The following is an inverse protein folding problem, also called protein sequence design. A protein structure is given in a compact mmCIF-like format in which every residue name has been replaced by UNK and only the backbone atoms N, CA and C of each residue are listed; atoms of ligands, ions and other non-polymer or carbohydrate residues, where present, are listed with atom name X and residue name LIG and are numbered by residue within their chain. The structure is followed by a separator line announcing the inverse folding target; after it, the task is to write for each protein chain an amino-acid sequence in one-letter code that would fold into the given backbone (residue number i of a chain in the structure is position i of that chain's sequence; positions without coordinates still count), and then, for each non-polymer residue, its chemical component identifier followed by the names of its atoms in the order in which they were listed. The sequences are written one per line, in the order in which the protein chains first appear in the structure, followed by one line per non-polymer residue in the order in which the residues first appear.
data_IF_193838368788
#
_entry.id   IF_193838368788
#
_cell.length_a   1.000
_cell.length_b   1.000
_cell.length_c   1.000
_cell.angle_alpha   90.00
_cell.angle_beta   90.00
_cell.angle_gamma   90.00
#
_symmetry.space_group_name_H-M   'P 1'
#
loop_
_entity.id
_entity.type
_entity.pdbx_description
1 polymer ?
#
# COMPACT_ATOMS: atom_id res chain seq x y z
N UNK A 1 1.07 5.59 11.46
CA UNK A 1 1.51 6.82 10.82
C UNK A 1 2.17 7.21 8.92
N UNK A 2 2.90 6.19 8.58
CA UNK A 2 2.59 6.30 6.76
C UNK A 2 1.20 6.73 6.19
N UNK A 3 0.33 5.86 6.63
CA UNK A 3 -0.83 6.28 5.81
C UNK A 3 -1.47 6.99 5.33
N UNK A 4 -1.35 8.36 5.46
CA UNK A 4 -1.69 9.64 4.43
C UNK A 4 -0.70 9.77 3.62
N UNK A 5 0.35 9.25 3.51
CA UNK A 5 1.64 9.34 2.70
C UNK A 5 1.48 8.30 1.83
N UNK A 6 1.51 7.10 1.84
CA UNK A 6 0.81 6.23 1.59
C UNK A 6 -0.75 6.45 0.60
N UNK A 7 -1.91 6.47 1.35
CA UNK A 7 -3.08 7.15 0.46
C UNK A 7 -2.72 8.19 -0.80
N UNK A 8 -1.55 9.12 -0.33
CA UNK A 8 -1.43 10.04 -1.32
C UNK A 8 -0.92 9.15 -2.45
N UNK A 9 0.33 8.73 -2.16
CA UNK A 9 1.06 8.04 -3.27
C UNK A 9 0.21 7.18 -4.04
N UNK A 10 -0.65 6.60 -3.51
CA UNK A 10 -1.60 5.62 -4.47
C UNK A 10 -2.78 6.57 -5.24
N UNK A 11 -2.86 7.69 -4.99
CA UNK A 11 -3.47 8.10 -5.72
C UNK A 11 -2.83 8.90 -6.52
N UNK A 12 -1.47 9.44 -6.74
CA UNK A 12 -0.76 10.09 -7.79
C UNK A 12 -0.03 9.31 -8.64
N UNK A 13 0.09 7.60 -8.17
CA UNK A 13 1.02 6.61 -8.88
C UNK A 13 0.04 6.71 -10.26
N UNK A 14 -1.14 6.36 -9.79
CA UNK A 14 -2.45 5.84 -10.89
C UNK A 14 -1.96 4.23 -10.61
N UNK A 15 -2.62 3.01 -10.96
CA UNK A 15 -2.66 1.65 -10.91
C UNK A 15 -1.95 1.75 -12.14
N UNK A 16 -1.34 1.85 -12.42
CA UNK A 16 -0.23 1.14 -13.79
C UNK A 16 0.09 0.47 -13.93
N UNK A 17 0.59 -0.66 -12.82
CA UNK A 17 0.76 -1.56 -12.58
C UNK A 17 0.26 -2.78 -11.64
N UNK A 18 -0.12 -3.82 -11.70
CA UNK A 18 -0.40 -4.98 -10.50
C UNK A 18 0.41 -4.99 -9.23
N UNK A 19 2.17 -4.31 -9.62
CA UNK A 19 2.92 -4.52 -8.74
C UNK A 19 2.72 -3.18 -8.03
N UNK A 20 2.12 -2.28 -7.99
CA UNK A 20 2.19 -1.30 -7.39
C UNK A 20 1.09 -1.22 -6.20
N UNK A 21 0.79 -2.33 -5.60
CA UNK A 21 0.03 -2.63 -4.73
C UNK A 21 0.26 -1.86 -3.06
N UNK A 22 1.71 -1.83 -3.38
CA UNK A 22 2.91 -1.25 -2.02
C UNK A 22 3.55 -0.38 -2.47
N UNK A 23 3.17 1.17 -1.91
CA UNK A 23 4.27 2.39 -2.32
C UNK A 23 5.81 1.63 -2.10
N UNK A 24 6.74 1.49 -3.52
CA UNK A 24 7.98 1.25 -3.55
C UNK A 24 8.77 2.16 -2.74
N UNK A 25 7.83 4.05 -3.02
CA UNK A 25 8.72 5.03 -2.88
C UNK A 25 9.49 4.78 -1.12
N UNK A 26 8.81 4.41 -0.18
CA UNK A 26 9.04 4.20 1.15
C UNK A 26 9.94 3.13 1.36
N UNK A 27 10.02 1.87 0.58
CA UNK A 27 10.57 0.57 0.57
C UNK A 27 12.16 1.26 0.10
N UNK A 28 12.44 1.58 -0.82
CA UNK A 28 13.37 1.98 -1.28
C UNK A 28 14.23 3.03 -0.40
N UNK A 29 13.23 4.24 0.07
CA UNK A 29 13.83 4.99 1.08
C UNK A 29 14.67 4.49 2.57
N UNK A 30 14.19 3.34 2.91
CA UNK A 30 14.79 2.58 3.52
C UNK A 30 15.62 1.73 3.20
N UNK A 31 15.88 1.11 2.24
CA UNK A 31 16.57 0.39 1.94
C UNK A 31 18.12 1.28 1.68
N UNK A 32 18.14 1.86 1.26
CA UNK A 32 19.40 2.81 0.91
C UNK A 32 19.63 3.22 2.35
N UNK A 33 18.71 3.39 3.66
CA UNK A 33 19.60 3.85 4.83
C UNK A 33 20.51 2.50 5.19
N UNK A 34 19.52 1.51 5.04
CA UNK A 34 20.45 0.05 5.63
C UNK A 34 21.53 -0.45 4.43
N UNK A 35 21.61 0.14 3.72
CA UNK A 35 23.06 -0.31 2.64
C UNK A 35 23.82 0.97 3.04
N UNK A 36 23.36 1.83 3.26
CA UNK A 36 24.49 2.81 3.32
C UNK A 36 25.46 2.78 4.49
N UNK A 37 26.69 2.70 4.44
CA UNK A 37 27.81 3.18 5.22
C UNK A 37 27.62 4.46 6.21
N UNK A 38 27.62 5.34 5.22
CA UNK A 38 27.47 7.02 5.46
C UNK A 38 27.00 7.55 6.40
N UNK A 39 26.26 6.82 7.24
CA UNK A 39 24.93 7.10 8.02
C UNK A 39 25.70 7.09 9.78
N UNK A 40 26.21 8.50 10.33
CA UNK A 40 26.27 8.82 11.15
C UNK A 40 25.83 9.62 12.27
N UNK A 41 24.84 10.26 11.57
CA UNK A 41 23.46 10.48 12.74
C UNK A 41 22.10 10.43 11.39
N UNK A 42 21.05 10.66 13.06
CA UNK A 42 19.16 10.89 12.38
C UNK A 42 19.72 12.19 11.04
N UNK A 43 20.36 12.86 10.93
CA UNK A 43 20.07 14.23 9.73
C UNK A 43 20.15 13.53 8.66
N UNK A 44 21.67 13.07 8.30
CA UNK A 44 21.97 12.39 7.29
C UNK A 44 21.23 11.01 6.51
N UNK A 45 20.44 10.31 7.65
CA UNK A 45 19.64 8.93 7.84
C UNK A 45 18.61 10.03 6.47
N UNK A 46 17.43 10.97 7.55
CA UNK A 46 16.74 11.58 6.83
C UNK A 46 16.64 12.08 5.74
N UNK A 47 17.91 12.65 5.64
CA UNK A 47 18.38 13.19 4.28
C UNK A 47 18.13 12.19 3.25
N UNK A 48 19.54 11.27 2.95
CA UNK A 48 19.12 9.98 2.10
C UNK A 48 17.51 9.11 1.94
N UNK A 49 17.17 9.39 2.81
CA UNK A 49 15.75 8.72 2.80
C UNK A 49 14.70 9.78 1.97
N UNK A 50 14.76 10.84 2.42
CA UNK A 50 13.75 11.93 2.03
C UNK A 50 14.56 11.96 0.02
N UNK A 51 16.19 11.96 -0.02
CA UNK A 51 16.29 12.25 -1.46
C UNK A 51 15.94 10.94 -2.65
N UNK A 52 15.86 9.55 -1.44
CA UNK A 52 15.59 8.37 -2.67
C UNK A 52 14.09 8.41 -2.46
N UNK A 53 13.06 8.89 -1.76
CA UNK A 53 11.61 8.95 -1.91
C UNK A 53 11.27 9.85 -2.77
N UNK A 54 11.88 11.02 -2.76
CA UNK A 54 11.38 12.42 -4.16
C UNK A 54 11.35 11.80 -5.40
N UNK A 55 12.41 10.97 -5.54
CA UNK A 55 12.42 10.66 -7.23
C UNK A 55 11.18 9.45 -7.73
N UNK A 56 9.75 9.24 -6.34
CA UNK A 56 8.85 8.60 -6.58
C UNK A 56 7.78 9.15 -5.97
N UNK A 57 8.28 10.42 -5.67
CA UNK A 57 6.53 11.22 -5.66
C UNK A 57 5.64 12.06 -6.13
N UNK A 58 6.35 11.68 -7.58
CA UNK A 58 6.05 12.69 -9.09
C UNK A 58 5.99 14.42 -8.83
N UNK A 59 6.88 14.72 -7.95
CA UNK A 59 6.92 16.00 -7.99
C UNK A 59 5.92 16.52 -6.65
N UNK A 60 5.11 15.65 -6.20
CA UNK A 60 4.54 16.10 -4.92
C UNK A 60 5.51 16.52 -3.61
N UNK A 61 5.49 17.93 -3.52
CA UNK A 61 6.40 18.07 -2.42
C UNK A 61 5.70 18.23 -1.11
N UNK A 62 4.68 17.60 -0.95
CA UNK A 62 3.59 17.67 0.63
C UNK A 62 3.73 16.43 0.85
N UNK A 63 3.72 15.44 -0.49
CA UNK A 63 3.81 14.15 0.45
C UNK A 63 5.63 13.88 0.69
N UNK A 64 6.56 14.46 0.63
CA UNK A 64 8.16 14.56 0.22
C UNK A 64 7.86 15.18 1.83
N UNK A 65 7.33 16.27 1.99
CA UNK A 65 7.30 17.35 3.35
C UNK A 65 7.00 16.65 4.70
N UNK A 66 5.81 15.50 4.61
CA UNK A 66 5.27 14.48 5.51
C UNK A 66 5.70 13.46 6.10
N UNK A 67 6.92 12.95 4.72
CA UNK A 67 7.73 11.91 4.76
C UNK A 67 8.26 12.19 5.57
N UNK A 68 9.38 13.40 5.39
CA UNK A 68 10.65 14.07 5.89
C UNK A 68 10.00 14.36 7.42
N UNK A 69 9.16 14.87 7.75
CA UNK A 69 8.63 15.14 8.86
C UNK A 69 8.01 14.10 9.99
N UNK A 70 7.90 13.07 9.25
CA UNK A 70 7.72 11.93 9.95
C UNK A 70 9.14 10.85 10.15
N UNK A 71 9.64 10.78 9.44
CA UNK A 71 10.95 10.51 10.02
C UNK A 71 12.11 11.28 10.36
N UNK A 72 11.84 12.34 10.20
CA UNK A 72 12.90 13.09 11.46
C UNK A 72 12.22 12.89 13.41
N UNK A 73 11.57 13.05 13.37
CA UNK A 73 10.45 12.18 14.73
C UNK A 73 11.14 11.15 14.66
N UNK A 74 10.76 10.04 14.22
CA UNK A 74 11.15 8.76 14.49
C UNK A 74 12.98 8.50 14.41
N UNK A 75 13.67 9.19 14.22
CA UNK A 75 14.71 9.84 14.56
C UNK A 75 15.46 10.32 15.59
N UNK A 76 14.77 10.92 16.00
CA UNK A 76 14.89 11.95 16.71
C UNK A 76 15.67 11.14 18.49
N UNK A 77 16.85 11.46 18.82
CA UNK A 77 17.82 11.23 19.41
C UNK A 77 18.54 9.85 19.64
N UNK A 78 18.52 9.19 17.66
CA UNK A 78 19.12 8.27 17.27
C UNK A 78 20.42 8.84 16.92
N UNK A 79 21.79 8.88 17.54
CA UNK A 79 23.23 9.12 17.37
C UNK A 79 23.90 7.98 16.89
N UNK A 80 23.48 6.97 16.68
CA UNK A 80 24.18 5.85 16.33
C UNK A 80 23.56 5.26 14.86
N UNK A 81 24.62 4.32 14.22
CA UNK A 81 24.49 3.88 12.97
C UNK A 81 23.63 2.63 13.33
N UNK A 82 23.85 1.69 13.74
CA UNK A 82 23.10 0.38 14.63
C UNK A 82 21.39 0.86 15.20
N UNK A 83 21.56 2.13 16.00
CA UNK A 83 19.77 2.23 16.28
C UNK A 83 19.46 2.26 14.53
N UNK A 84 19.84 3.90 14.51
CA UNK A 84 19.44 3.81 12.83
C UNK A 84 18.69 3.32 11.85
N UNK A 85 19.83 2.15 11.81
CA UNK A 85 19.53 1.14 10.86
C UNK A 85 18.38 0.04 11.93
N UNK A 86 18.57 -0.39 12.72
CA UNK A 86 17.52 -0.99 13.33
C UNK A 86 15.85 -0.44 13.16
N UNK A 87 15.73 0.73 13.43
CA UNK A 87 14.56 1.67 13.28
C UNK A 87 14.14 1.64 11.89
N UNK A 88 15.03 2.01 10.88
CA UNK A 88 14.82 1.68 9.87
C UNK A 88 14.16 0.56 9.07
N UNK A 89 14.54 -0.36 9.58
CA UNK A 89 13.71 -1.80 9.43
C UNK A 89 12.53 -1.95 10.04
N UNK A 90 12.23 -1.73 11.10
CA UNK A 90 10.67 -1.24 11.41
C UNK A 90 10.04 -0.55 10.61
N UNK A 91 10.33 0.54 10.72
CA UNK A 91 9.91 1.30 9.93
C UNK A 91 9.21 0.97 8.27
N UNK A 92 10.36 0.05 7.86
CA UNK A 92 10.28 -0.46 6.33
C UNK A 92 9.07 -1.43 6.70
N UNK A 93 9.50 -2.41 7.58
CA UNK A 93 7.67 -3.47 8.09
C UNK A 93 6.64 -2.75 8.47
N UNK A 94 6.63 -1.68 9.36
CA UNK A 94 5.30 -0.83 9.76
C UNK A 94 4.76 -0.36 8.10
N UNK A 95 6.07 0.46 7.08
CA UNK A 95 5.21 0.32 5.97
C UNK A 95 4.76 -0.47 4.92
N UNK A 96 4.94 -1.46 4.70
CA UNK A 96 4.70 -2.67 4.12
C UNK A 96 3.20 -3.10 4.39
N UNK A 97 3.31 -3.00 6.16
CA UNK A 97 1.49 -3.69 6.48
C UNK A 97 0.68 -2.48 6.20
N UNK A 98 0.94 -1.11 6.04
CA UNK A 98 0.25 -0.16 6.35
C UNK A 98 -0.97 -0.05 4.81
N UNK A 99 0.69 -0.44 4.07
CA UNK A 99 0.50 -0.04 2.16
C UNK A 99 -0.24 -1.28 1.58
N UNK A 100 -0.10 -2.54 2.89
CA UNK A 100 -0.89 -4.17 1.85
C UNK A 100 -2.69 -3.94 3.00
N UNK A 101 -2.57 -3.19 4.09
CA UNK A 101 -3.76 -3.00 4.74
C UNK A 101 -4.84 -2.20 3.99
N UNK A 102 -3.91 -0.52 3.65
CA UNK A 102 -4.64 0.21 2.70
C UNK A 102 -5.38 -0.56 1.03
N UNK A 103 -4.17 -1.48 0.16
CA UNK A 103 -4.51 -1.99 -1.00
C UNK A 103 -5.58 -2.88 -0.65
N UNK A 104 -5.82 -3.79 0.55
CA UNK A 104 -6.47 -4.92 0.69
C UNK A 104 -8.11 -3.82 0.92
N UNK A 105 -8.22 -2.90 1.32
CA UNK A 105 -9.50 -2.22 1.75
C UNK A 105 -9.89 -2.03 0.38
N UNK A 106 -9.14 -1.29 -1.01
CA UNK A 106 -9.65 -1.05 -2.21
C UNK A 106 -9.92 -2.40 -3.27
N UNK A 107 -9.52 -3.59 -2.82
CA UNK A 107 -9.85 -4.77 -3.21
C UNK A 107 -10.94 -5.08 -3.43
N UNK A 108 -11.90 -5.16 -2.10
CA UNK A 108 -13.06 -5.27 -1.83
C UNK A 108 -14.12 -4.38 -2.67
N UNK A 109 -13.51 -3.43 -2.88
CA UNK A 109 -14.96 -2.45 -3.61
C UNK A 109 -14.78 -2.73 -5.01
N UNK A 110 -13.88 -3.37 -5.69
CA UNK A 110 -13.96 -3.55 -7.31
C UNK A 110 -15.02 -4.23 -7.62
N UNK A 111 -16.37 -3.58 -8.19
CA UNK A 111 -17.33 -3.34 -8.80
C UNK A 111 -16.79 -4.04 -10.17
N UNK A 112 -17.40 -5.25 -10.46
CA UNK A 112 -16.98 -6.18 -12.24
C UNK A 112 -18.73 -5.85 -12.41
N UNK A 113 -18.69 -5.13 -13.80
CA UNK A 113 -20.39 -5.00 -14.63
C UNK A 113 -19.73 -6.21 -15.81
N UNK A 114 -20.95 -6.72 -15.73
CA UNK A 114 -20.78 -8.08 -16.77
C UNK A 114 -21.91 -7.97 -17.47
N UNK A 115 -21.67 -7.97 -18.52
CA UNK A 115 -23.00 -7.91 -20.06
C UNK A 115 -23.29 -9.26 -20.06
N UNK A 116 -24.67 -10.19 -19.92
CA UNK A 116 -25.18 -11.43 -19.72
C UNK A 116 -26.52 -11.03 -20.73
N UNK A 117 -27.21 -12.38 -21.53
CA UNK A 117 -28.12 -12.18 -22.69
C UNK A 117 -29.61 -12.09 -21.00
N UNK A 118 -30.85 -11.51 -21.48
CA UNK A 118 -31.87 -12.18 -20.61
C UNK A 118 -31.82 -13.46 -19.65
N UNK A 119 -31.85 -13.87 -21.23
CA UNK A 119 -32.20 -15.55 -20.75
C UNK A 119 -31.32 -16.12 -19.78
N UNK A 120 -29.78 -15.54 -19.96
CA UNK A 120 -28.83 -16.02 -18.93
C UNK A 120 -29.03 -15.37 -17.41
N UNK A 121 -29.52 -14.37 -18.04
CA UNK A 121 -29.86 -13.53 -16.38
C UNK A 121 -30.83 -14.07 -15.45
N UNK A 122 -32.35 -14.42 -16.49
CA UNK A 122 -33.07 -14.94 -15.58
C UNK A 122 -33.17 -16.74 -15.14
N UNK A 123 -32.23 -17.52 -15.78
CA UNK A 123 -31.47 -18.62 -14.85
C UNK A 123 -30.43 -18.67 -14.10
N UNK A 124 -29.61 -17.45 -14.03
CA UNK A 124 -28.45 -17.45 -12.50
C UNK A 124 -29.39 -17.02 -11.71
N UNK A 125 -30.69 -15.97 -12.31
CA UNK A 125 -31.63 -15.53 -11.13
C UNK A 125 -32.59 -16.32 -10.30
N UNK A 126 -32.67 -17.28 -10.82
CA UNK A 126 -33.65 -18.18 -10.27
C UNK A 126 -32.76 -19.43 -9.52
N UNK A 127 -31.64 -19.53 -10.33
CA UNK A 127 -30.87 -20.39 -9.31
C UNK A 127 -29.98 -19.70 -8.13
N UNK A 128 -30.16 -18.38 -8.22
CA UNK A 128 -29.56 -18.00 -6.94
C UNK A 128 -30.34 -17.72 -5.98
N UNK A 129 -31.59 -17.39 -6.32
CA UNK A 129 -32.99 -17.37 -5.28
C UNK A 129 -33.12 -18.98 -4.72
N UNK A 130 -33.35 -19.90 -6.04
CA UNK A 130 -33.01 -20.86 -5.26
C UNK A 130 -32.31 -21.71 -3.94
N UNK A 131 -31.20 -20.43 -4.01
CA UNK A 131 -30.24 -21.31 -2.80
C UNK A 131 -30.37 -19.82 -2.00
N UNK A 132 -30.93 -19.18 -1.97
CA UNK A 132 -31.21 -18.22 -0.81
C UNK A 132 -29.88 -17.27 -0.82
N UNK A 133 -29.41 -17.44 -2.38
CA UNK A 133 -28.50 -16.03 -2.71
C UNK A 133 -28.47 -15.23 -3.39
N UNK A 134 -28.02 -13.85 -2.85
CA UNK A 134 -27.76 -12.94 -4.32
C UNK A 134 -27.11 -13.33 -5.69
N UNK A 135 -27.48 -12.96 -6.69
CA UNK A 135 -26.76 -13.28 -7.99
C UNK A 135 -25.17 -13.43 -8.04
N UNK A 136 -24.46 -12.21 -7.01
CA UNK A 136 -22.77 -12.05 -6.83
C UNK A 136 -22.40 -12.82 -6.36
N UNK A 137 -23.26 -13.55 -4.58
CA UNK A 137 -22.71 -14.46 -4.12
C UNK A 137 -22.86 -15.83 -4.25
N UNK A 138 -23.96 -15.89 -5.08
CA UNK A 138 -24.21 -17.16 -6.14
C UNK A 138 -22.82 -17.11 -6.66
N UNK A 139 -22.68 -16.14 -8.27
CA UNK A 139 -21.67 -16.87 -8.95
C UNK A 139 -20.10 -17.00 -7.94
N UNK A 140 -20.36 -15.89 -7.10
CA UNK A 140 -18.84 -16.33 -6.07
C UNK A 140 -18.70 -17.72 -6.06
N UNK A 141 -19.54 -18.92 -5.37
CA UNK A 141 -20.21 -19.68 -4.92
C UNK A 141 -20.03 -21.09 -5.96
N UNK A 142 -20.12 -20.65 -7.34
CA UNK A 142 -19.64 -21.59 -8.17
C UNK A 142 -18.58 -21.14 -8.71
N UNK A 143 -17.66 -20.31 -8.46
CA UNK A 143 -16.31 -20.12 -8.84
C UNK A 143 -15.47 -20.57 -7.64
N UNK A 144 -16.26 -21.02 -6.34
CA UNK A 144 -15.08 -21.57 -5.21
C UNK A 144 -14.29 -19.96 -4.80
N UNK A 145 -14.71 -18.92 -5.22
CA UNK A 145 -14.10 -17.77 -4.22
C UNK A 145 -15.20 -17.25 -3.37
N UNK A 146 -15.47 -17.91 -2.22
CA UNK A 146 -16.14 -17.74 -1.15
C UNK A 146 -15.64 -16.73 -0.25
N UNK A 147 -16.11 -16.27 0.57
CA UNK A 147 -15.32 -15.73 1.94
C UNK A 147 -14.94 -16.95 3.07
N UNK A 148 -13.85 -17.24 2.93
CA UNK A 148 -13.84 -17.88 4.92
C UNK A 148 -14.11 -17.22 5.58
N UNK A 149 -15.06 -17.58 6.42
CA UNK A 149 -14.80 -16.91 7.54
C UNK A 149 -14.01 -17.23 8.72
#
# INVERSE_FOLDING_TARGET
MFEQVIKRLMEIQAPTTRKLKIPLAGIRAFEVILKSNEISNATTAVGLAVTEFSKYSKGDSQVVSDFKKILAREFSGLNNTKPLKKKARALKEIWEIEARTLAAKNKRNKWLSIRVTEEEYETISKQARGEGLDISNYIRKRLGLEYKS
#
